data_IF_130951314487
#
_entry.id   IF_130951314487
#
_cell.length_a   1.000
_cell.length_b   1.000
_cell.length_c   1.000
_cell.angle_alpha   90.00
_cell.angle_beta   90.00
_cell.angle_gamma   90.00
#
_symmetry.space_group_name_H-M   'P 1'
#
loop_
_entity.id
_entity.type
_entity.pdbx_description
1 polymer ?
#
# COMPACT_ATOMS: atom_id res chain seq x y z
N UNK A 1 16.03 13.95 -15.46
CA UNK A 1 14.46 13.29 -15.22
C UNK A 1 14.35 13.87 -13.68
N UNK A 2 13.51 14.50 -13.34
CA UNK A 2 13.15 14.85 -12.28
C UNK A 2 12.49 13.94 -11.51
N UNK A 3 12.29 13.48 -10.38
CA UNK A 3 11.46 12.61 -9.32
C UNK A 3 11.24 13.27 -8.24
N UNK A 4 9.90 13.58 -7.72
CA UNK A 4 9.10 13.80 -6.82
C UNK A 4 8.98 12.90 -5.92
N UNK A 5 9.35 13.11 -4.46
CA UNK A 5 9.28 12.26 -3.47
C UNK A 5 8.32 13.35 -2.30
N UNK A 6 6.91 12.31 -2.12
CA UNK A 6 6.27 12.76 -1.21
C UNK A 6 5.89 12.05 0.17
N UNK A 7 6.22 13.27 1.15
CA UNK A 7 6.16 12.46 2.70
C UNK A 7 5.03 13.21 3.28
N UNK A 8 3.55 12.46 3.63
CA UNK A 8 3.37 13.40 4.67
C UNK A 8 3.55 12.51 6.06
N UNK A 9 3.74 13.93 7.15
CA UNK A 9 4.01 14.29 8.18
C UNK A 9 2.85 14.24 9.41
N UNK A 10 2.95 13.52 10.53
CA UNK A 10 1.73 13.71 11.37
C UNK A 10 2.11 13.74 12.61
N UNK A 11 2.79 14.51 13.93
CA UNK A 11 3.13 14.10 14.66
C UNK A 11 4.51 13.18 14.47
N UNK A 12 5.38 13.77 14.00
CA UNK A 12 6.76 12.68 13.62
C UNK A 12 7.72 13.53 14.03
N UNK A 13 7.91 14.52 14.76
CA UNK A 13 9.39 15.11 15.12
C UNK A 13 10.51 14.36 15.80
N UNK A 14 10.18 13.28 16.82
CA UNK A 14 11.33 12.54 16.94
C UNK A 14 11.89 11.30 16.15
N UNK A 15 10.96 10.98 14.95
CA UNK A 15 11.34 10.24 13.80
C UNK A 15 11.64 10.29 12.54
N UNK A 16 10.66 11.45 11.90
CA UNK A 16 11.03 11.87 10.45
C UNK A 16 12.54 12.50 10.18
N UNK A 17 13.49 12.72 11.16
CA UNK A 17 14.82 13.03 11.06
C UNK A 17 15.34 11.79 10.11
N UNK A 18 15.62 10.25 10.26
CA UNK A 18 16.38 9.37 9.56
C UNK A 18 15.30 9.34 7.96
N UNK A 19 14.43 9.95 8.16
CA UNK A 19 13.50 9.33 6.77
C UNK A 19 13.91 10.62 5.96
N UNK A 20 14.21 11.46 6.54
CA UNK A 20 14.47 12.84 5.91
C UNK A 20 16.06 12.82 5.13
N UNK A 21 16.94 12.06 5.82
CA UNK A 21 18.25 11.74 6.01
C UNK A 21 18.39 10.39 4.71
N UNK A 22 17.81 9.60 4.47
CA UNK A 22 17.65 9.03 3.97
C UNK A 22 17.09 9.36 2.69
N UNK A 23 16.37 10.30 2.50
CA UNK A 23 15.90 11.23 0.84
C UNK A 23 17.19 11.82 0.78
N UNK A 24 17.59 12.32 1.28
CA UNK A 24 19.25 13.47 1.21
C UNK A 24 20.16 12.72 0.87
N UNK A 25 20.49 11.11 1.28
CA UNK A 25 21.37 10.36 1.16
C UNK A 25 21.22 9.69 -0.37
N UNK A 26 20.06 9.89 -1.51
CA UNK A 26 20.18 9.06 -2.73
C UNK A 26 20.55 10.36 -3.31
N UNK A 27 20.95 9.50 -4.31
CA UNK A 27 22.47 10.31 -5.42
C UNK A 27 21.61 10.58 -6.55
N UNK A 28 20.75 10.34 -6.91
CA UNK A 28 19.85 10.86 -8.09
C UNK A 28 19.64 11.87 -7.68
N UNK A 29 19.78 12.85 -9.06
CA UNK A 29 19.35 14.73 -9.49
C UNK A 29 19.25 14.65 -10.45
N UNK A 30 18.07 15.65 -10.66
CA UNK A 30 17.34 16.38 -9.75
C UNK A 30 16.08 15.98 -9.07
N UNK A 31 16.14 16.05 -8.33
CA UNK A 31 14.90 15.52 -7.27
C UNK A 31 13.97 16.67 -6.34
N UNK A 32 12.94 16.43 -6.53
CA UNK A 32 11.97 17.71 -5.39
C UNK A 32 11.43 16.25 -4.19
N UNK A 33 11.36 17.09 -2.93
CA UNK A 33 11.23 16.64 -2.19
C UNK A 33 9.82 17.26 -1.86
N UNK A 34 8.69 16.92 -1.44
CA UNK A 34 7.80 17.41 -0.92
C UNK A 34 7.42 16.80 0.43
N UNK A 35 7.37 17.94 1.45
CA UNK A 35 7.09 17.40 3.40
C UNK A 35 5.24 18.35 3.61
N UNK A 36 4.47 17.90 3.58
CA UNK A 36 3.26 17.96 3.93
C UNK A 36 2.91 17.85 5.11
N UNK A 37 3.27 18.67 5.94
CA UNK A 37 2.48 18.27 7.48
C UNK A 37 0.90 18.41 7.85
N UNK A 38 0.65 17.43 8.43
CA UNK A 38 -0.79 17.18 8.33
C UNK A 38 -1.51 17.59 9.92
N UNK A 39 -1.14 18.72 9.73
CA UNK A 39 -1.78 19.79 11.58
C UNK A 39 -0.78 18.99 12.27
N UNK A 40 0.41 19.19 12.83
CA UNK A 40 1.51 18.63 13.35
C UNK A 40 0.71 19.27 14.64
N UNK A 41 1.26 18.67 15.91
CA UNK A 41 0.98 19.58 17.55
C UNK A 41 2.52 19.60 17.88
N UNK A 42 3.61 18.73 17.50
CA UNK A 42 4.41 18.20 18.53
C UNK A 42 5.36 18.78 17.59
N UNK A 43 5.53 19.85 17.15
CA UNK A 43 6.88 20.32 16.40
C UNK A 43 7.68 19.82 14.66
N UNK A 44 7.00 19.07 14.59
CA UNK A 44 7.15 18.12 13.17
C UNK A 44 7.30 19.36 12.29
N UNK A 45 6.84 20.72 11.97
CA UNK A 45 6.06 21.49 11.10
C UNK A 45 7.96 21.96 11.11
N UNK A 46 8.44 22.19 12.58
CA UNK A 46 9.35 23.30 12.62
C UNK A 46 10.78 22.26 12.01
N UNK A 47 10.81 21.22 12.68
CA UNK A 47 11.80 20.04 11.86
C UNK A 47 12.10 20.14 10.58
N UNK A 48 10.90 20.06 9.92
CA UNK A 48 10.86 20.27 8.45
C UNK A 48 10.79 21.60 7.80
N UNK A 49 10.72 22.11 7.96
CA UNK A 49 11.64 23.92 7.58
C UNK A 49 12.68 24.54 8.21
N UNK A 50 13.71 23.34 9.32
CA UNK A 50 14.80 23.65 9.13
C UNK A 50 15.65 22.87 8.49
N UNK A 51 15.07 21.47 8.04
CA UNK A 51 15.56 20.35 7.01
C UNK A 51 15.35 21.03 5.58
N UNK A 52 14.21 21.98 5.31
CA UNK A 52 14.19 22.64 3.88
C UNK A 52 15.68 23.72 4.21
N UNK A 53 15.79 24.50 5.09
CA UNK A 53 16.48 25.71 5.27
C UNK A 53 17.77 24.86 5.18
N UNK A 54 18.59 24.10 5.44
CA UNK A 54 19.61 23.54 5.54
C UNK A 54 19.98 22.28 3.95
N UNK A 55 19.29 22.35 3.45
CA UNK A 55 19.24 21.18 2.35
C UNK A 55 18.75 21.43 1.05
N UNK A 56 18.11 22.71 0.95
CA UNK A 56 17.38 23.13 -0.30
C UNK A 56 18.43 23.40 -1.21
N UNK A 57 18.62 22.83 -2.34
CA UNK A 57 19.77 23.38 -3.58
C UNK A 57 19.21 23.34 -4.99
N UNK A 58 19.63 24.06 -5.79
CA UNK A 58 19.04 23.90 -7.91
C UNK A 58 18.80 22.65 -7.95
N UNK A 59 19.54 22.00 -7.53
CA UNK A 59 19.28 20.15 -7.81
C UNK A 59 18.58 19.40 -6.91
N UNK A 60 17.86 19.83 -5.67
CA UNK A 60 17.32 19.43 -4.67
C UNK A 60 16.48 20.52 -4.42
N UNK A 61 15.16 20.24 -4.47
CA UNK A 61 14.07 21.39 -4.73
C UNK A 61 13.22 20.83 -3.22
N UNK A 62 13.26 21.40 -1.96
CA UNK A 62 12.38 20.84 -1.32
C UNK A 62 11.33 22.35 -0.66
N UNK A 63 9.87 21.33 -1.33
CA UNK A 63 8.72 21.80 -0.61
C UNK A 63 7.68 21.57 0.90
N UNK A 64 7.91 22.44 1.65
CA UNK A 64 6.96 22.05 3.16
C UNK A 64 5.75 22.98 2.55
N UNK A 65 4.61 21.75 2.88
CA UNK A 65 2.98 22.83 2.81
C UNK A 65 2.16 21.89 3.94
N UNK A 66 1.10 22.61 4.06
CA UNK A 66 0.13 21.99 4.98
C UNK A 66 -1.25 21.80 4.14
N UNK A 67 -1.64 20.37 5.31
CA UNK A 67 -3.16 19.69 4.62
C UNK A 67 -3.94 19.77 6.24
N UNK A 68 -5.23 20.78 6.23
CA UNK A 68 -5.73 20.49 7.55
C UNK A 68 -7.17 19.54 7.39
N UNK A 69 -6.85 18.68 6.63
CA UNK A 69 -7.55 17.43 6.43
C UNK A 69 -6.92 16.13 6.84
N UNK A 70 -7.30 15.90 8.12
CA UNK A 70 -6.45 14.74 9.42
C UNK A 70 -6.64 13.38 8.37
N UNK A 71 -5.89 13.11 7.05
CA UNK A 71 -5.84 11.76 7.01
C UNK A 71 -4.51 11.70 5.70
N UNK A 72 -4.04 10.99 6.14
CA UNK A 72 -2.85 10.68 5.46
C UNK A 72 -2.76 10.76 3.53
N UNK A 73 -3.99 10.39 3.15
CA UNK A 73 -4.77 9.96 2.17
C UNK A 73 -4.83 11.96 1.28
N UNK A 74 -5.38 12.91 2.21
CA UNK A 74 -5.44 14.26 1.62
C UNK A 74 -4.17 15.27 2.17
N UNK A 75 -3.30 14.89 2.91
CA UNK A 75 -1.98 14.96 3.03
C UNK A 75 -1.04 14.46 1.85
N UNK A 76 -1.46 13.44 1.19
CA UNK A 76 -0.53 12.64 0.32
C UNK A 76 -1.17 13.52 -1.22
N UNK A 77 -2.11 13.77 -1.57
CA UNK A 77 -2.89 14.50 -2.72
C UNK A 77 -2.37 15.95 -2.49
N UNK A 78 -1.94 16.73 -1.49
CA UNK A 78 -1.96 18.08 -1.22
C UNK A 78 -0.61 17.70 -1.86
N UNK A 79 0.77 16.68 -1.40
CA UNK A 79 1.72 16.57 -1.81
C UNK A 79 2.08 16.88 -3.54
N UNK A 80 0.71 15.77 -3.73
CA UNK A 80 1.00 15.30 -5.33
C UNK A 80 0.27 16.56 -5.98
N UNK A 81 -0.26 17.56 -5.25
CA UNK A 81 -0.21 18.98 -6.43
C UNK A 81 0.88 19.81 -6.34
N UNK A 82 1.43 19.57 -5.49
CA UNK A 82 3.49 20.04 -5.14
C UNK A 82 4.07 19.72 -6.05
N UNK A 83 3.82 18.26 -6.97
CA UNK A 83 4.52 17.45 -7.59
C UNK A 83 4.96 18.36 -8.99
N UNK A 84 5.94 18.14 -9.35
CA UNK A 84 6.83 18.76 -10.47
C UNK A 84 7.22 17.67 -11.76
N UNK A 85 7.78 16.30 -10.45
CA UNK A 85 8.69 15.50 -11.63
C UNK A 85 7.78 14.10 -12.05
N UNK A 86 8.48 13.88 -13.11
CA UNK A 86 7.56 13.02 -14.15
C UNK A 86 7.37 12.13 -13.55
N UNK A 87 8.13 11.71 -12.59
CA UNK A 87 7.70 10.26 -11.56
C UNK A 87 7.62 10.60 -10.29
N UNK A 88 6.37 10.21 -9.36
CA UNK A 88 6.61 10.28 -8.33
C UNK A 88 6.51 8.65 -7.30
N UNK A 89 6.95 9.04 -5.98
CA UNK A 89 6.86 8.20 -5.15
C UNK A 89 6.42 9.01 -3.96
N UNK A 90 5.45 8.49 -3.48
CA UNK A 90 4.95 8.21 -2.05
C UNK A 90 5.40 7.65 -1.15
N UNK A 91 6.02 8.25 0.38
CA UNK A 91 7.17 7.32 0.97
C UNK A 91 6.42 7.94 2.45
N UNK A 92 6.13 7.38 3.48
CA UNK A 92 5.90 7.40 4.86
C UNK A 92 6.93 7.74 5.92
N UNK A 93 6.53 8.43 6.74
CA UNK A 93 7.29 9.79 8.02
C UNK A 93 8.27 8.69 8.33
N UNK A 94 8.15 7.47 8.57
CA UNK A 94 8.80 6.55 9.57
C UNK A 94 9.44 5.37 8.60
N UNK A 95 9.87 5.67 7.65
CA UNK A 95 10.01 4.49 6.78
C UNK A 95 11.84 5.14 5.82
N UNK A 96 12.65 4.24 5.18
CA UNK A 96 13.87 4.58 5.14
C UNK A 96 14.08 4.01 3.45
N UNK A 97 14.25 4.86 2.58
CA UNK A 97 14.81 4.79 1.39
C UNK A 97 16.61 4.58 0.95
N UNK A 98 16.61 2.81 0.99
CA UNK A 98 17.78 2.26 1.03
C UNK A 98 18.88 3.60 0.16
N UNK A 99 19.90 3.52 0.07
CA UNK A 99 20.72 4.20 -0.95
C UNK A 99 20.81 3.44 -2.60
N UNK A 100 20.91 4.42 -3.44
CA UNK A 100 20.42 4.08 -4.74
C UNK A 100 18.85 4.04 -4.87
N UNK A 101 18.24 3.64 -4.02
CA UNK A 101 16.64 3.64 -4.41
C UNK A 101 16.47 4.42 -5.69
N UNK A 102 16.12 5.70 -5.57
CA UNK A 102 15.92 6.72 -6.47
C UNK A 102 16.66 6.44 -7.67
N UNK A 103 18.12 6.18 -7.86
CA UNK A 103 18.86 6.04 -9.14
C UNK A 103 18.10 4.63 -9.48
N UNK A 104 17.46 3.85 -8.91
CA UNK A 104 17.16 2.54 -9.37
C UNK A 104 15.70 2.40 -10.37
N UNK A 105 15.07 3.32 -9.92
CA UNK A 105 14.16 3.41 -10.53
C UNK A 105 14.32 4.36 -12.11
N UNK A 106 15.02 5.40 -11.58
CA UNK A 106 15.48 5.97 -12.92
C UNK A 106 16.34 5.31 -14.29
N UNK A 107 17.28 4.21 -13.93
CA UNK A 107 17.73 3.54 -14.32
C UNK A 107 16.64 2.53 -15.22
N UNK A 108 15.25 1.77 -14.82
CA UNK A 108 14.43 1.18 -15.16
C UNK A 108 13.59 2.37 -16.07
N UNK A 109 13.28 3.43 -15.68
CA UNK A 109 12.36 4.35 -16.74
C UNK A 109 13.20 4.61 -17.92
N UNK A 110 14.54 5.09 -17.70
CA UNK A 110 15.20 5.45 -19.05
C UNK A 110 15.65 4.20 -19.41
N UNK A 111 15.66 2.74 -19.12
CA UNK A 111 15.65 1.43 -20.36
C UNK A 111 14.50 1.44 -21.20
N UNK A 112 13.25 1.88 -20.17
CA UNK A 112 11.70 1.63 -21.06
C UNK A 112 12.15 2.91 -22.19
N UNK A 113 12.21 4.00 -22.01
CA UNK A 113 11.95 5.18 -22.58
C UNK A 113 12.91 4.74 -23.97
N UNK A 114 13.96 4.28 -23.85
CA UNK A 114 15.13 3.81 -24.69
C UNK A 114 15.16 2.74 -25.75
N UNK A 115 13.60 1.89 -25.17
CA UNK A 115 13.34 0.93 -25.90
C UNK A 115 12.00 0.93 -26.59
N UNK A 116 11.23 2.32 -26.62
CA UNK A 116 10.23 2.64 -27.25
C UNK A 116 8.98 2.22 -26.26
N UNK A 117 9.15 1.65 -25.00
CA UNK A 117 8.10 1.04 -24.24
C UNK A 117 7.59 1.61 -22.88
N UNK A 118 6.31 1.87 -22.97
CA UNK A 118 5.63 2.87 -22.27
C UNK A 118 5.66 2.16 -20.93
N UNK A 119 5.93 2.56 -19.80
CA UNK A 119 5.91 2.43 -18.65
C UNK A 119 5.03 3.32 -17.78
N UNK A 120 3.98 3.30 -16.89
CA UNK A 120 3.40 3.88 -15.66
C UNK A 120 3.38 3.34 -14.25
N UNK A 121 4.28 2.28 -13.55
CA UNK A 121 4.35 1.83 -12.65
C UNK A 121 5.33 0.86 -12.96
N UNK A 122 6.18 1.38 -11.86
CA UNK A 122 7.34 0.38 -10.96
C UNK A 122 7.29 -0.34 -9.46
N UNK A 123 7.09 -1.88 -9.31
CA UNK A 123 6.69 -1.64 -8.16
C UNK A 123 8.12 -2.85 -7.53
N UNK A 124 8.48 -2.31 -6.37
CA UNK A 124 9.80 -2.60 -6.06
C UNK A 124 9.63 -3.60 -4.60
N UNK A 125 10.80 -4.35 -4.02
CA UNK A 125 10.84 -5.38 -3.10
C UNK A 125 10.87 -3.98 -1.67
N UNK A 126 10.51 -5.12 -0.99
CA UNK A 126 10.73 -4.01 0.85
C UNK A 126 11.37 -5.12 1.58
N UNK A 127 12.12 -4.70 2.83
CA UNK A 127 12.18 -4.83 4.16
C UNK A 127 10.96 -4.69 5.08
N UNK A 128 10.77 -5.32 5.74
CA UNK A 128 9.90 -5.15 7.14
C UNK A 128 10.71 -5.30 8.24
N UNK A 129 10.93 -4.35 8.94
CA UNK A 129 11.68 -4.27 10.31
C UNK A 129 10.66 -4.10 11.16
N UNK A 130 10.76 -4.94 12.21
CA UNK A 130 9.83 -5.37 13.68
C UNK A 130 10.14 -4.65 14.62
N UNK A 131 9.57 -4.08 16.01
CA UNK A 131 10.18 -3.51 16.71
C UNK A 131 11.01 -4.25 18.11
N UNK A 132 11.05 -5.79 18.42
CA UNK A 132 12.00 -6.88 18.72
C UNK A 132 13.65 -7.39 17.50
N UNK A 133 13.76 -5.76 16.51
CA UNK A 133 14.80 -6.40 15.77
C UNK A 133 14.98 -7.39 14.43
N UNK A 134 13.86 -7.88 14.36
CA UNK A 134 13.64 -9.13 13.60
C UNK A 134 13.27 -8.25 12.01
N UNK A 135 13.44 -8.65 10.72
CA UNK A 135 13.24 -8.58 9.84
C UNK A 135 13.29 -9.90 8.93
N UNK A 136 12.46 -8.97 7.71
CA UNK A 136 12.14 -10.26 6.40
C UNK A 136 11.21 -9.36 5.40
N UNK A 137 11.54 -10.15 4.52
CA UNK A 137 11.00 -9.51 3.15
C UNK A 137 10.01 -9.73 3.25
N UNK A 138 8.94 -8.51 2.63
CA UNK A 138 7.56 -8.33 2.33
C UNK A 138 7.15 -9.21 1.02
N UNK A 139 6.20 -10.06 1.06
CA UNK A 139 5.67 -10.47 -0.41
C UNK A 139 6.15 -9.86 -1.52
N UNK A 140 6.89 -10.37 -1.83
CA UNK A 140 6.89 -9.93 -3.67
C UNK A 140 6.73 -10.82 -4.57
N UNK A 141 5.73 -10.72 -5.93
CA UNK A 141 5.66 -11.59 -6.77
C UNK A 141 5.45 -10.64 -8.12
N UNK A 142 6.53 -11.39 -9.53
CA UNK A 142 5.78 -10.19 -10.55
C UNK A 142 4.72 -11.40 -11.64
N UNK A 143 3.94 -11.95 -11.24
CA UNK A 143 3.21 -12.96 -11.32
C UNK A 143 1.59 -12.28 -10.82
N UNK A 144 0.68 -12.33 -11.57
CA UNK A 144 -0.74 -12.15 -11.19
C UNK A 144 -0.57 -10.54 -10.17
N UNK A 145 -0.12 -9.45 -10.51
CA UNK A 145 0.21 -8.35 -9.27
C UNK A 145 -1.23 -7.72 -8.81
N UNK A 146 -2.22 -8.09 -9.71
CA UNK A 146 -3.41 -7.74 -8.68
C UNK A 146 -3.68 -8.82 -7.65
N UNK A 147 -3.89 -10.15 -7.58
CA UNK A 147 -4.18 -10.94 -6.52
C UNK A 147 -3.00 -10.95 -5.41
N UNK A 148 -1.58 -10.25 -6.26
CA UNK A 148 -0.71 -10.42 -4.95
C UNK A 148 -0.95 -9.15 -4.23
N UNK A 149 -1.72 -7.71 -4.96
CA UNK A 149 -1.52 -6.62 -4.39
C UNK A 149 -3.44 -6.88 -3.01
N UNK A 150 -4.29 -7.75 -3.24
CA UNK A 150 -5.10 -7.95 -2.27
C UNK A 150 -4.79 -8.86 -1.73
N UNK A 151 -4.02 -9.80 -1.70
CA UNK A 151 -3.10 -10.71 -0.77
C UNK A 151 -2.19 -10.42 0.23
N UNK A 152 -1.64 -9.71 -0.30
CA UNK A 152 0.04 -9.04 0.44
C UNK A 152 -0.10 -7.30 0.68
N UNK A 153 -0.69 -6.67 -0.25
CA UNK A 153 -0.64 -5.11 -0.37
C UNK A 153 0.55 -4.88 -1.40
N UNK A 154 0.93 -5.22 -2.14
CA UNK A 154 2.66 -5.42 -2.77
C UNK A 154 2.56 -4.20 -3.46
N UNK A 155 1.65 -3.00 -3.65
CA UNK A 155 1.69 -1.85 -3.99
C UNK A 155 1.60 -0.84 -2.71
N UNK A 156 1.93 -1.28 -1.85
CA UNK A 156 2.01 -0.33 -0.26
C UNK A 156 2.73 0.66 -0.33
N UNK A 157 2.45 1.91 -0.08
CA UNK A 157 2.75 3.24 -0.22
C UNK A 157 4.18 3.41 -0.67
N UNK A 158 5.23 3.04 -0.03
CA UNK A 158 7.11 2.80 -0.44
C UNK A 158 6.81 1.99 -1.71
N UNK A 159 6.39 1.11 -2.13
CA UNK A 159 6.85 0.10 -2.36
C UNK A 159 6.34 0.13 -3.76
N UNK A 160 6.60 1.55 -4.75
CA UNK A 160 6.17 1.50 -5.70
C UNK A 160 6.93 2.91 -6.16
N UNK A 161 7.23 3.39 -7.47
CA UNK A 161 6.74 4.74 -8.46
C UNK A 161 6.36 4.63 -9.25
N UNK A 162 4.98 5.60 -9.87
CA UNK A 162 4.27 5.73 -10.51
C UNK A 162 4.38 7.20 -11.21
N UNK A 163 4.22 7.35 -12.58
CA UNK A 163 3.90 7.92 -13.39
C UNK A 163 3.08 8.73 -13.35
N UNK A 164 3.47 10.15 -12.93
CA UNK A 164 2.90 11.78 -12.46
C UNK A 164 1.58 11.48 -13.17
N UNK A 165 1.38 11.47 -14.24
CA UNK A 165 0.17 12.02 -15.37
C UNK A 165 -0.65 10.59 -15.56
N UNK A 166 -0.04 9.58 -14.97
CA UNK A 166 -1.04 8.73 -14.98
C UNK A 166 -1.37 8.17 -13.69
N UNK A 167 -0.63 8.92 -12.45
CA UNK A 167 -1.61 8.86 -11.20
C UNK A 167 -2.63 9.63 -10.90
N UNK A 168 -2.49 10.98 -11.87
CA UNK A 168 -3.48 11.72 -12.29
C UNK A 168 -4.94 11.38 -12.63
N UNK A 169 -4.81 10.23 -13.59
CA UNK A 169 -5.75 9.87 -13.93
C UNK A 169 -6.80 8.98 -13.69
N UNK A 170 -5.83 8.72 -12.08
CA UNK A 170 -6.60 7.86 -11.24
C UNK A 170 -7.29 8.16 -10.29
N UNK A 171 -7.52 9.75 -9.79
CA UNK A 171 -8.44 10.08 -8.95
C UNK A 171 -8.24 10.63 -7.54
N UNK A 172 -6.51 10.42 -7.66
CA UNK A 172 -5.65 10.30 -6.61
C UNK A 172 -5.79 9.47 -5.07
N UNK A 173 -5.75 9.83 -4.15
CA UNK A 173 -5.87 8.91 -3.06
C UNK A 173 -7.55 9.01 -2.17
N UNK A 174 -7.99 8.64 -2.18
CA UNK A 174 -9.04 8.60 -1.50
C UNK A 174 -9.09 8.75 -0.12
N UNK A 175 -9.33 10.12 0.34
CA UNK A 175 -9.74 10.91 1.16
C UNK A 175 -10.46 10.44 3.03
N UNK A 176 -11.88 9.58 1.77
CA UNK A 176 -12.72 9.24 2.75
C UNK A 176 -12.29 8.13 3.87
N UNK A 177 -11.05 7.42 3.26
CA UNK A 177 -10.55 6.34 4.11
C UNK A 177 -9.70 6.45 5.13
N UNK A 178 -10.00 6.13 6.57
CA UNK A 178 -9.17 6.28 7.47
C UNK A 178 -8.35 4.98 7.48
N UNK A 179 -8.01 4.11 6.87
CA UNK A 179 -7.17 3.10 7.26
C UNK A 179 -7.10 2.10 5.68
N UNK A 180 -6.26 1.58 5.44
CA UNK A 180 -5.63 0.92 4.00
C UNK A 180 -5.46 1.69 2.39
N UNK A 181 -5.56 2.78 2.89
CA UNK A 181 -5.50 3.73 1.63
C UNK A 181 -4.60 3.61 0.44
N UNK A 182 -3.65 2.89 1.22
CA UNK A 182 -2.30 2.48 0.36
C UNK A 182 -2.83 0.91 -0.32
N UNK A 183 -3.47 0.37 0.20
CA UNK A 183 -4.10 -1.09 -0.37
C UNK A 183 -5.21 -0.61 -1.52
N UNK A 184 -6.10 0.25 -1.09
CA UNK A 184 -6.93 0.72 -2.02
C UNK A 184 -6.92 1.24 -3.46
N UNK A 185 -5.86 2.36 -2.92
CA UNK A 185 -5.30 3.40 -4.30
C UNK A 185 -4.49 2.14 -5.18
N UNK A 186 -3.87 1.49 -4.36
CA UNK A 186 -3.19 0.14 -5.62
C UNK A 186 -3.83 -0.42 -6.02
N UNK A 187 -4.93 -1.17 -5.83
CA UNK A 187 -5.63 -1.43 -6.66
C UNK A 187 -6.66 -0.52 -8.01
N UNK A 188 -6.54 0.59 -7.37
CA UNK A 188 -7.47 1.24 -8.58
C UNK A 188 -6.54 1.29 -9.51
N UNK A 189 -4.68 2.16 -9.44
CA UNK A 189 -3.94 1.76 -10.28
C UNK A 189 -3.43 0.74 -11.02
N UNK A 190 -4.23 -0.43 -10.70
CA UNK A 190 -4.08 -1.50 -11.18
C UNK A 190 -5.53 -1.42 -11.96
N UNK A 191 -6.70 -1.39 -11.85
CA UNK A 191 -7.83 -1.37 -12.11
C UNK A 191 -7.47 -0.36 -13.83
N UNK A 192 -6.89 1.12 -13.11
CA UNK A 192 -6.52 1.44 -14.72
C UNK A 192 -5.30 1.06 -15.60
N UNK A 193 -4.99 -0.63 -15.49
CA UNK A 193 -4.15 -1.10 -16.41
C UNK A 193 -3.19 -0.48 -17.11
N UNK A 194 -1.78 -0.35 -15.67
CA UNK A 194 -0.90 0.16 -16.28
C UNK A 194 0.11 -0.77 -16.84
N UNK A 195 0.77 0.04 -17.52
CA UNK A 195 2.27 -0.66 -18.13
C UNK A 195 3.92 -0.82 -16.72
N UNK A 196 3.43 -2.07 -16.21
CA UNK A 196 4.14 -2.03 -14.60
C UNK A 196 5.93 -2.84 -15.15
N UNK A 197 6.46 -3.00 -14.61
CA UNK A 197 7.93 -2.67 -14.39
C UNK A 197 8.03 -3.42 -12.80
N UNK A 198 9.20 -4.09 -12.95
CA UNK A 198 9.64 -4.84 -11.19
C UNK A 198 10.83 -4.70 -11.10
N UNK A 199 11.76 -4.02 -10.37
CA UNK A 199 12.59 -3.49 -9.46
C UNK A 199 13.19 -4.89 -9.26
N UNK A 200 14.48 -5.32 -9.71
CA UNK A 200 15.22 -6.57 -9.63
C UNK A 200 15.99 -6.45 -8.35
N UNK A 201 16.73 -7.32 -7.91
CA UNK A 201 17.88 -7.44 -7.15
C UNK A 201 17.24 -7.52 -5.84
N UNK A 202 18.41 -7.06 -4.45
CA UNK A 202 18.03 -6.56 -2.88
C UNK A 202 16.77 -5.80 -3.13
N UNK A 203 15.97 -5.80 -1.70
CA UNK A 203 15.41 -4.37 -1.56
C UNK A 203 16.09 -3.30 -1.26
N UNK A 204 15.16 -2.32 -1.66
CA UNK A 204 16.10 -0.62 -1.33
C UNK A 204 14.87 -0.01 -0.03
N UNK A 205 13.44 -0.82 0.06
CA UNK A 205 12.87 -0.15 0.71
C UNK A 205 12.68 -0.49 2.15
N UNK A 206 13.45 0.17 2.60
CA UNK A 206 12.85 -0.45 4.65
C UNK A 206 11.77 0.41 5.25
N UNK A 207 10.67 -0.85 5.52
CA UNK A 207 9.03 -0.34 6.19
C UNK A 207 9.51 -0.77 7.47
N UNK A 208 9.03 0.35 8.51
CA UNK A 208 9.36 0.28 10.14
C UNK A 208 7.96 -0.50 10.19
N UNK A 209 8.01 -0.96 11.13
CA UNK A 209 6.64 -1.87 11.53
C UNK A 209 6.47 -1.06 13.47
N UNK A 210 6.66 -0.19 13.64
CA UNK A 210 6.83 0.84 15.19
C UNK A 210 5.75 0.07 16.06
N UNK A 211 4.67 -0.39 16.11
CA UNK A 211 4.53 -1.18 17.01
C UNK A 211 3.11 -0.94 17.31
N UNK A 212 2.76 -0.25 18.91
CA UNK A 212 1.47 0.67 19.02
C UNK A 212 1.20 2.05 18.37
N UNK A 213 2.37 2.79 18.24
CA UNK A 213 2.24 3.91 17.50
C UNK A 213 1.76 4.05 15.33
N UNK A 214 1.74 2.98 15.33
CA UNK A 214 1.53 2.02 13.96
C UNK A 214 0.37 2.16 13.71
N UNK A 215 -0.76 2.95 12.34
CA UNK A 215 -2.17 2.51 12.31
C UNK A 215 -2.45 1.18 11.67
N UNK A 216 -1.28 0.55 11.76
CA UNK A 216 -1.96 -0.75 11.56
C UNK A 216 -1.11 -1.82 12.24
N UNK A 217 -0.20 -1.31 13.60
CA UNK A 217 0.22 -2.24 14.69
C UNK A 217 -1.30 -2.44 16.15
N UNK A 218 -1.86 -1.41 15.80
CA UNK A 218 -3.49 -1.78 16.61
C UNK A 218 -4.17 -2.77 16.44
N UNK A 219 -5.10 -3.25 17.48
CA UNK A 219 -5.99 -4.57 17.77
C UNK A 219 -7.12 -3.65 16.68
N UNK A 220 -7.00 -4.93 15.92
CA UNK A 220 -8.00 -4.57 14.81
C UNK A 220 -9.53 -4.97 15.22
N UNK A 221 -9.94 -5.11 16.23
CA UNK A 221 -11.36 -4.82 16.94
C UNK A 221 -11.51 -3.53 17.55
N UNK A 222 -10.38 -2.29 17.81
CA UNK A 222 -11.00 -1.53 18.38
C UNK A 222 -11.57 -0.57 17.24
N UNK A 223 -11.03 -0.63 15.86
CA UNK A 223 -11.71 -0.05 14.80
C UNK A 223 -12.57 -1.15 13.51
N UNK A 224 -13.09 -1.76 14.35
CA UNK A 224 -14.15 -2.27 13.56
C UNK A 224 -14.58 -1.64 12.88
N UNK A 225 -15.15 -2.19 11.61
CA UNK A 225 -16.28 -1.05 10.74
C UNK A 225 -15.04 -0.72 9.92
N UNK A 226 -14.43 0.21 10.05
CA UNK A 226 -13.56 0.86 9.27
C UNK A 226 -12.88 -0.10 8.30
N UNK A 227 -12.21 -1.24 8.41
CA UNK A 227 -11.65 -1.93 7.75
C UNK A 227 -12.29 -2.75 6.82
N UNK A 228 -13.75 -3.26 7.29
CA UNK A 228 -14.60 -3.92 6.65
C UNK A 228 -15.24 -2.82 5.54
N UNK A 229 -15.39 -1.29 5.74
CA UNK A 229 -15.97 -0.53 4.42
C UNK A 229 -14.60 -0.70 3.80
N UNK A 230 -13.35 -0.51 3.74
CA UNK A 230 -12.70 -0.52 2.71
C UNK A 230 -13.01 -1.43 1.68
N UNK A 231 -12.74 -2.92 2.41
CA UNK A 231 -13.12 -3.82 1.62
C UNK A 231 -14.28 -4.05 0.84
N UNK A 232 -15.20 -3.76 1.33
CA UNK A 232 -16.41 -3.26 0.32
C UNK A 232 -16.07 -2.14 -0.39
N UNK A 233 -15.50 -0.75 -0.50
CA UNK A 233 -15.23 0.30 -1.37
C UNK A 233 -14.41 -0.68 -2.38
N UNK A 234 -13.34 -1.43 -1.99
CA UNK A 234 -12.84 -2.28 -3.07
C UNK A 234 -13.59 -2.97 -3.78
N UNK A 235 -14.45 -3.87 -2.93
CA UNK A 235 -15.30 -4.74 -4.14
C UNK A 235 -16.13 -4.09 -4.99
N UNK A 236 -16.73 -2.88 -4.37
CA UNK A 236 -17.46 -2.00 -5.35
C UNK A 236 -16.26 -1.73 -6.56
N UNK A 237 -15.45 -1.24 -6.71
CA UNK A 237 -14.55 -0.98 -7.91
C UNK A 237 -14.16 -1.82 -8.65
N UNK A 238 -13.99 -2.90 -8.21
CA UNK A 238 -13.66 -4.04 -9.28
C UNK A 238 -15.34 -4.21 -9.78
N UNK A 239 -16.30 -4.24 -9.23
CA UNK A 239 -17.39 -4.44 -9.73
C UNK A 239 -17.28 -3.67 -11.47
N UNK A 240 -17.45 -2.09 -10.43
CA UNK A 240 -17.46 -0.71 -11.79
C UNK A 240 -16.60 -1.21 -12.62
N UNK A 241 -15.22 -1.56 -12.70
CA UNK A 241 -13.94 -1.46 -13.74
C UNK A 241 -14.38 -1.72 -14.67
N UNK A 242 -13.95 -1.81 -15.88
CA UNK A 242 -14.07 -2.42 -17.11
C UNK A 242 -13.30 -3.39 -17.22
N UNK A 243 -12.74 -4.95 -16.01
CA UNK A 243 -12.29 -5.65 -16.22
C UNK A 243 -13.60 -6.88 -16.86
N UNK A 244 -13.14 -7.94 -17.67
CA UNK A 244 -13.74 -9.24 -17.86
C UNK A 244 -14.69 -9.58 -16.72
N UNK A 245 -15.61 -10.21 -16.88
CA UNK A 245 -16.65 -10.77 -15.60
C UNK A 245 -15.97 -11.83 -14.80
N UNK A 246 -15.12 -12.65 -15.77
CA UNK A 246 -14.11 -13.84 -14.94
C UNK A 246 -13.60 -13.26 -13.91
N UNK A 247 -12.71 -11.97 -14.38
CA UNK A 247 -11.78 -11.67 -13.61
C UNK A 247 -12.15 -10.92 -12.72
N UNK A 248 -13.29 -9.63 -12.66
CA UNK A 248 -13.89 -9.33 -11.22
C UNK A 248 -14.18 -10.26 -10.54
N UNK A 249 -15.09 -11.84 -11.08
CA UNK A 249 -15.78 -12.67 -9.96
C UNK A 249 -13.86 -13.22 -9.23
N UNK A 250 -13.69 -12.87 -9.65
CA UNK A 250 -11.74 -13.65 -9.28
C UNK A 250 -11.49 -13.05 -8.05
N UNK A 251 -11.29 -11.34 -8.65
CA UNK A 251 -10.73 -10.56 -7.48
C UNK A 251 -12.32 -10.54 -6.54
N UNK A 252 -13.48 -10.14 -6.66
CA UNK A 252 -14.27 -10.29 -5.82
C UNK A 252 -13.97 -11.46 -4.29
N UNK A 253 -13.80 -12.45 -5.11
CA UNK A 253 -13.17 -13.87 -4.12
C UNK A 253 -12.38 -13.51 -3.14
N UNK A 254 -11.13 -13.12 -3.93
CA UNK A 254 -10.36 -12.79 -2.96
C UNK A 254 -9.93 -11.41 -1.94
N UNK A 255 -11.10 -11.03 -2.71
CA UNK A 255 -11.17 -9.78 -1.53
C UNK A 255 -12.57 -10.26 -0.08
N UNK A 256 -13.13 -11.05 -0.84
CA UNK A 256 -13.97 -11.90 0.33
C UNK A 256 -12.87 -13.09 1.45
N UNK A 257 -12.31 -13.83 0.25
CA UNK A 257 -11.02 -14.24 1.60
C UNK A 257 -10.24 -13.43 2.33
N UNK A 258 -10.20 -11.62 2.17
CA UNK A 258 -9.57 -11.09 2.76
C UNK A 258 -10.29 -10.77 4.08
N UNK A 259 -11.46 -10.63 3.86
CA UNK A 259 -12.72 -10.17 4.94
C UNK A 259 -12.82 -11.69 6.01
N UNK A 260 -12.04 -12.55 5.58
CA UNK A 260 -12.34 -13.89 6.22
C UNK A 260 -10.87 -14.08 7.33
N UNK A 261 -9.61 -13.17 6.10
CA UNK A 261 -8.66 -13.01 6.89
C UNK A 261 -9.02 -12.13 7.84
N UNK A 262 -9.61 -10.63 8.10
CA UNK A 262 -9.82 -9.43 9.37
C UNK A 262 -10.89 -10.42 10.10
N UNK A 263 -11.81 -11.37 9.94
CA UNK A 263 -12.65 -11.93 10.92
C UNK A 263 -11.74 -13.43 11.64
N UNK A 264 -10.86 -13.57 11.22
CA UNK A 264 -9.71 -14.69 11.42
C UNK A 264 -8.47 -13.86 12.87
N UNK A 265 -8.65 -12.91 12.28
CA UNK A 265 -7.81 -11.48 13.28
C UNK A 265 -8.55 -11.54 14.45
N UNK A 266 -10.09 -11.03 14.68
CA UNK A 266 -10.61 -10.61 15.96
C UNK A 266 -11.62 -11.84 16.32
N UNK A 267 -11.17 -13.27 15.92
CA UNK A 267 -11.06 -14.37 16.62
C UNK A 267 -10.09 -14.52 17.44
N UNK A 268 -8.79 -14.23 16.52
CA UNK A 268 -7.53 -14.42 17.33
C UNK A 268 -7.14 -13.12 18.70
N UNK A 269 -7.97 -12.11 18.49
CA UNK A 269 -8.21 -11.07 19.56
C UNK A 269 -8.87 -11.24 20.46
N UNK A 270 -10.24 -12.06 20.56
CA UNK A 270 -10.89 -12.79 21.44
C UNK A 270 -11.98 -11.92 21.22
N UNK A 271 -12.90 -11.74 20.60
CA UNK A 271 -13.45 -11.27 19.48
C UNK A 271 -14.52 -11.70 18.83
N UNK A 272 -15.44 -13.01 19.24
CA UNK A 272 -15.71 -13.95 18.93
C UNK A 272 -17.11 -13.31 18.07
N UNK A 273 -17.94 -12.83 18.96
CA UNK A 273 -19.53 -11.76 18.72
C UNK A 273 -18.58 -10.49 17.53
N UNK A 274 -17.49 -10.30 16.93
CA UNK A 274 -17.31 -9.61 15.21
C UNK A 274 -16.49 -10.63 14.69
N UNK A 275 -16.08 -11.83 14.78
CA UNK A 275 -15.10 -12.77 13.85
C UNK A 275 -16.65 -13.42 13.14
N UNK A 276 -17.37 -13.97 14.04
CA UNK A 276 -18.70 -14.72 13.34
C UNK A 276 -19.25 -14.42 12.29
N UNK A 277 -20.31 -12.89 12.34
CA UNK A 277 -20.97 -12.39 11.71
C UNK A 277 -20.18 -12.29 10.67
N UNK A 278 -18.79 -11.54 10.84
CA UNK A 278 -18.05 -11.33 9.52
C UNK A 278 -17.44 -12.37 8.55
N UNK A 279 -17.07 -13.41 8.87
CA UNK A 279 -16.88 -14.65 8.91
C UNK A 279 -18.09 -15.38 7.85
N UNK A 280 -19.14 -15.41 8.73
CA UNK A 280 -20.81 -15.62 7.64
C UNK A 280 -20.82 -14.83 6.33
N UNK A 281 -20.40 -13.49 6.23
CA UNK A 281 -20.52 -12.68 5.01
C UNK A 281 -19.64 -13.39 4.28
N UNK A 282 -18.38 -13.55 4.70
CA UNK A 282 -17.89 -13.62 3.33
C UNK A 282 -18.03 -14.68 2.95
N UNK A 283 -18.44 -15.71 3.63
CA UNK A 283 -18.53 -17.23 3.15
C UNK A 283 -19.88 -17.29 2.39
N UNK A 284 -21.48 -16.83 2.75
CA UNK A 284 -22.31 -16.53 1.90
C UNK A 284 -21.84 -15.57 0.48
N UNK A 285 -20.99 -14.53 0.64
CA UNK A 285 -20.63 -14.25 -0.71
C UNK A 285 -19.80 -14.87 -1.46
N UNK A 286 -18.81 -15.56 -1.21
CA UNK A 286 -18.20 -16.11 -1.90
C UNK A 286 -18.80 -17.71 -2.55
N UNK A 287 -20.00 -18.56 -1.48
CA UNK A 287 -20.94 -19.03 -2.06
C UNK A 287 -22.15 -18.49 -3.29
N UNK A 288 -22.34 -17.41 -2.97
CA UNK A 288 -23.08 -16.84 -4.15
C UNK A 288 -22.04 -16.71 -5.41
N UNK A 289 -20.83 -16.47 -5.44
CA UNK A 289 -20.46 -16.34 -6.48
C UNK A 289 -19.74 -17.80 -7.53
N UNK A 290 -20.28 -18.65 -6.16
CA UNK A 290 -20.09 -20.56 -7.13
C UNK A 290 -21.22 -21.26 -7.01
N UNK A 291 -22.23 -20.13 -6.73
CA UNK A 291 -23.73 -21.14 -6.68
C UNK A 291 -23.86 -22.63 -5.70
N UNK A 292 -24.76 -23.29 -5.74
CA UNK A 292 -24.43 -24.89 -5.35
C UNK A 292 -24.21 -26.04 -6.52
N UNK A 293 -22.85 -25.40 -7.39
CA UNK A 293 -21.96 -25.77 -8.14
C UNK A 293 -21.15 -27.01 -6.84
N UNK A 294 -20.69 -27.93 -8.31
CA UNK A 294 -20.35 -29.20 -7.58
C UNK A 294 -18.79 -29.03 -6.69
N UNK A 295 -18.10 -27.81 -7.30
CA UNK A 295 -16.93 -27.27 -7.36
C UNK A 295 -16.86 -26.66 -5.81
N UNK A 296 -18.05 -25.82 -5.76
CA UNK A 296 -18.11 -24.94 -4.05
C UNK A 296 -18.47 -26.30 -2.98
N UNK A 297 -19.19 -27.24 -3.45
CA UNK A 297 -19.29 -28.10 -2.42
C UNK A 297 -18.41 -29.21 -2.07
N UNK A 298 -17.58 -29.71 -3.01
CA UNK A 298 -16.83 -30.17 -2.57
C UNK A 298 -15.67 -29.72 -2.45
N UNK A 299 -14.74 -29.02 -3.02
CA UNK A 299 -13.28 -27.84 -3.10
C UNK A 299 -14.21 -26.98 -2.15
N UNK A 300 -14.29 -25.87 -2.46
CA UNK A 300 -14.22 -24.52 -2.23
C UNK A 300 -14.81 -24.55 -0.43
N UNK A 301 -15.57 -24.88 -0.24
CA UNK A 301 -15.96 -25.01 1.00
C UNK A 301 -15.43 -25.81 2.16
N UNK A 302 -14.70 -26.71 2.06
CA UNK A 302 -14.32 -27.57 2.65
C UNK A 302 -12.71 -26.81 3.14
N UNK A 303 -12.18 -26.27 2.10
CA UNK A 303 -10.66 -25.44 2.27
C UNK A 303 -11.17 -24.19 2.85
N UNK A 304 -11.60 -23.23 2.32
CA UNK A 304 -11.88 -22.01 3.20
C UNK A 304 -12.42 -22.58 4.67
N UNK A 305 -13.02 -23.28 5.09
CA UNK A 305 -13.10 -23.10 6.56
C UNK A 305 -11.79 -23.60 7.09
N UNK A 306 -11.34 -24.77 6.29
CA UNK A 306 -9.90 -24.83 6.66
C UNK A 306 -8.64 -23.84 7.14
N UNK A 307 -9.08 -22.96 5.87
CA UNK A 307 -8.26 -21.73 5.63
C UNK A 307 -8.61 -20.98 6.84
N UNK A 308 -9.94 -20.90 7.39
CA UNK A 308 -10.10 -19.48 8.51
C UNK A 308 -9.99 -20.50 10.02
N UNK A 309 -9.74 -21.62 9.70
CA UNK A 309 -9.30 -22.35 11.33
C UNK A 309 -7.81 -22.24 11.37
N UNK A 310 -7.04 -21.99 10.19
CA UNK A 310 -5.83 -21.83 10.02
C UNK A 310 -5.21 -20.47 10.64
N UNK A 311 -6.19 -19.70 10.14
CA UNK A 311 -5.57 -18.15 10.17
C UNK A 311 -5.75 -17.72 11.82
N UNK A 312 -7.12 -18.34 12.12
CA UNK A 312 -7.57 -18.01 13.78
C UNK A 312 -6.54 -18.84 14.44
N UNK A 313 -5.76 -20.20 13.96
CA UNK A 313 -4.68 -20.04 14.54
C UNK A 313 -3.31 -20.12 14.64
N UNK A 314 -3.19 -18.60 14.14
CA UNK A 314 -2.08 -17.89 13.44
C UNK A 314 -0.94 -18.39 12.62
N UNK A 315 -1.76 -19.12 12.23
CA UNK A 315 -0.85 -20.34 10.80
C UNK A 315 -0.33 -19.93 9.73
N UNK A 316 0.62 -19.84 9.55
CA UNK A 316 0.93 -18.89 7.60
C UNK A 316 1.04 -20.02 6.72
N UNK A 317 1.43 -19.50 5.40
CA UNK A 317 1.07 -19.77 4.31
C UNK A 317 -0.68 -19.73 4.08
N UNK A 318 -1.49 -19.49 4.09
CA UNK A 318 -2.76 -19.51 3.68
C UNK A 318 -3.24 -18.72 1.94
N UNK A 319 -2.16 -17.61 1.95
CA UNK A 319 -2.50 -16.53 0.81
C UNK A 319 -2.51 -17.50 -0.42
N UNK A 320 -1.32 -18.49 -0.23
CA UNK A 320 -1.03 -19.48 -1.17
C UNK A 320 -1.89 -20.49 -1.70
N UNK A 321 -2.94 -20.41 -0.98
CA UNK A 321 -3.75 -21.49 -1.19
C UNK A 321 -5.25 -21.05 -1.58
N UNK A 322 -5.28 -19.51 -1.44
CA UNK A 322 -6.45 -18.92 -1.64
C UNK A 322 -6.21 -18.19 -3.27
N UNK A 323 -5.25 -17.76 -3.30
CA UNK A 323 -4.63 -17.70 -4.85
C UNK A 323 -4.98 -18.54 -5.76
N UNK A 324 -4.83 -20.01 -5.39
CA UNK A 324 -5.27 -21.15 -6.52
C UNK A 324 -6.68 -21.32 -6.39
N UNK A 325 -7.43 -21.38 -5.31
CA UNK A 325 -8.38 -21.58 -4.76
C UNK A 325 -9.31 -21.16 -5.72
N UNK A 326 -9.16 -19.25 -5.56
CA UNK A 326 -10.04 -18.69 -5.72
C UNK A 326 -9.52 -17.65 -7.17
#
# INVERSE_FOLDING_TARGET
MEITVIIPVYNRAAVVGATLDSVLAQSHRPLQLVLVDNDSTDGSLQVLEEFKQAHQSGDFNIVVTREGHHTAGAARNRGFEQATGEWVLFFDSDDLMEEGLVASYVKIIERAQRKGKALDLISARSTLVFPDGSSRQAPFHRDDLFANHILHGQLATQRYAVRREFFASTDGWNIDLPRWNDWEVGLRLLLANPHVAYMGGKSRVTINHNGADSITGTEFHSRHGEWEYVIDIMKNEVRCSQLKAKHKKRFERLLEYRRMVLAAQYEREGQPELAKPLCQKAYTALHDTYGNSRRWRWIVAPITRRLFARIAAGKRGSARIARLLY
#
